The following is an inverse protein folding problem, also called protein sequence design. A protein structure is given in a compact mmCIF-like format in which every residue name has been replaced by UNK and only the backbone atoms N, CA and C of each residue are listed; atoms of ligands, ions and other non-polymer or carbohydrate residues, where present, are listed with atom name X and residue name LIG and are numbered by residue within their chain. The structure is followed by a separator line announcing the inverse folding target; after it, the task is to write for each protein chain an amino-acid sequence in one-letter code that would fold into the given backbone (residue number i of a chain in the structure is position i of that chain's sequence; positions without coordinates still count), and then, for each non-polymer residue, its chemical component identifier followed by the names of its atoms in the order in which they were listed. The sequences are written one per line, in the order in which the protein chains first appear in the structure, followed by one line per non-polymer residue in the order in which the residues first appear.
data_IF_132790823165
#
_entry.id   IF_132790823165
#
_cell.length_a   1.000
_cell.length_b   1.000
_cell.length_c   1.000
_cell.angle_alpha   90.00
_cell.angle_beta   90.00
_cell.angle_gamma   90.00
#
_symmetry.space_group_name_H-M   'P 1'
#
loop_
_entity.id
_entity.type
_entity.pdbx_description
1 polymer ?
#
# COMPACT_ATOMS: atom_id res chain seq x y z
N UNK A 1 59.10 44.04 8.62
CA UNK A 1 59.01 45.24 7.68
C UNK A 1 57.79 45.90 6.68
N UNK A 2 57.38 46.62 7.06
CA UNK A 2 57.01 47.51 6.40
C UNK A 2 55.72 47.36 5.08
N UNK A 3 55.04 47.52 5.33
CA UNK A 3 53.58 49.08 5.42
C UNK A 3 52.55 48.81 4.68
N UNK A 4 51.43 49.03 5.56
CA UNK A 4 50.60 50.53 5.75
C UNK A 4 50.14 51.31 4.29
N UNK A 5 48.77 51.23 3.33
CA UNK A 5 48.45 51.83 3.13
C UNK A 5 46.84 52.07 3.37
N UNK A 6 46.26 52.77 3.91
CA UNK A 6 44.82 53.70 4.21
C UNK A 6 44.62 53.93 2.71
N UNK A 7 43.48 54.39 2.33
CA UNK A 7 42.59 55.35 1.83
C UNK A 7 41.32 54.99 1.96
N UNK A 8 40.66 56.11 2.67
CA UNK A 8 39.31 56.12 2.95
C UNK A 8 37.88 56.36 1.76
N UNK A 9 37.20 56.28 2.17
CA UNK A 9 36.07 57.32 1.65
C UNK A 9 35.41 56.99 0.78
N UNK A 10 34.02 56.49 0.58
CA UNK A 10 32.50 57.42 0.46
C UNK A 10 31.35 56.84 0.32
N UNK A 11 30.68 57.92 1.80
CA UNK A 11 29.37 57.20 1.80
C UNK A 11 28.21 58.14 1.34
N UNK A 12 27.32 57.02 0.43
CA UNK A 12 26.17 57.86 -0.40
C UNK A 12 25.02 56.78 0.21
N UNK A 13 24.25 57.10 1.24
CA UNK A 13 23.30 57.30 1.40
C UNK A 13 21.99 57.66 0.46
N UNK A 14 21.41 56.20 -0.29
CA UNK A 14 20.27 56.49 -0.73
C UNK A 14 18.76 55.07 -0.26
N UNK A 15 18.26 56.91 0.43
CA UNK A 15 16.59 55.99 1.06
C UNK A 15 16.14 55.70 -0.22
N UNK A 16 15.74 53.95 0.16
CA UNK A 16 14.83 53.41 -1.06
C UNK A 16 13.95 52.69 0.20
N UNK A 17 12.81 53.47 0.63
CA UNK A 17 11.85 52.25 1.13
C UNK A 17 11.13 51.65 0.29
N UNK A 18 11.56 50.07 0.39
CA UNK A 18 10.44 49.54 -0.36
C UNK A 18 10.01 48.15 0.59
N UNK A 19 8.75 48.84 0.49
CA UNK A 19 7.38 47.92 1.03
C UNK A 19 7.90 46.48 0.31
N UNK A 20 8.98 45.31 0.60
CA UNK A 20 8.43 43.82 0.83
C UNK A 20 6.99 43.67 1.34
N UNK A 21 6.09 43.39 0.41
CA UNK A 21 4.97 42.75 1.09
C UNK A 21 5.42 41.19 1.19
N UNK A 22 5.63 40.58 1.84
CA UNK A 22 6.08 39.35 2.46
C UNK A 22 4.18 38.23 1.82
N UNK A 23 4.37 37.71 0.59
CA UNK A 23 3.65 37.07 -0.21
C UNK A 23 4.66 35.41 0.71
N UNK A 24 3.63 35.37 1.64
CA UNK A 24 3.58 34.10 2.26
C UNK A 24 3.29 32.98 1.64
N UNK A 25 4.34 32.20 1.13
CA UNK A 25 4.28 30.88 0.35
C UNK A 25 3.69 30.00 1.47
N UNK A 26 3.18 29.50 1.07
CA UNK A 26 1.92 28.35 2.00
C UNK A 26 2.36 27.16 1.57
N UNK A 27 3.61 26.80 1.99
CA UNK A 27 3.79 25.30 1.64
C UNK A 27 3.12 24.30 2.38
N UNK A 28 1.71 24.00 1.64
CA UNK A 28 0.99 23.39 1.76
C UNK A 28 2.12 21.80 1.57
N UNK A 29 2.17 21.37 2.91
CA UNK A 29 2.26 20.25 2.61
C UNK A 29 1.07 18.94 2.62
N UNK A 30 1.87 18.31 1.67
CA UNK A 30 0.69 17.50 0.78
C UNK A 30 -0.22 16.40 1.91
N UNK A 31 -0.87 16.79 2.39
CA UNK A 31 -1.98 15.70 3.27
C UNK A 31 -1.74 14.21 2.34
N UNK A 32 -1.68 13.38 3.28
CA UNK A 32 -1.51 11.90 2.48
C UNK A 32 -2.92 11.47 1.85
N UNK A 33 -3.03 11.51 1.23
CA UNK A 33 -4.50 11.10 0.37
C UNK A 33 -4.73 10.16 1.41
N UNK A 34 -5.99 10.38 1.42
CA UNK A 34 -6.78 9.29 2.35
C UNK A 34 -7.22 7.93 1.84
N UNK A 35 -6.33 6.98 1.67
CA UNK A 35 -6.85 5.72 0.93
C UNK A 35 -8.40 4.82 1.68
N UNK A 36 -9.47 5.27 0.31
CA UNK A 36 -10.62 5.08 1.02
C UNK A 36 -10.96 3.46 0.74
N UNK A 37 -11.60 2.66 1.37
CA UNK A 37 -12.11 1.29 0.99
C UNK A 37 -12.55 0.81 -0.40
N UNK A 38 -12.72 -0.02 -0.98
CA UNK A 38 -13.13 -0.61 -2.01
C UNK A 38 -14.50 -1.14 -2.11
N UNK A 39 -15.09 -0.93 -2.86
CA UNK A 39 -16.46 -1.56 -3.05
C UNK A 39 -17.27 -1.31 -1.54
N UNK A 40 -18.86 -2.40 -1.68
CA UNK A 40 -19.65 -1.58 -0.80
C UNK A 40 -19.41 -2.77 0.15
N UNK A 41 -19.53 -2.82 1.27
CA UNK A 41 -19.15 -3.75 2.63
C UNK A 41 -20.45 -5.02 2.66
N UNK A 42 -20.40 -6.08 2.67
CA UNK A 42 -21.31 -7.00 2.46
C UNK A 42 -21.57 -7.45 3.91
N UNK A 43 -22.86 -7.50 4.55
CA UNK A 43 -23.43 -7.85 5.58
C UNK A 43 -22.76 -9.44 6.69
N UNK A 44 -21.76 -9.25 7.61
CA UNK A 44 -21.15 -9.96 8.37
C UNK A 44 -19.49 -10.11 7.87
N UNK A 45 -19.77 -9.08 6.81
CA UNK A 45 -17.66 -9.35 6.32
C UNK A 45 -16.80 -8.25 7.36
N UNK A 46 -16.01 -9.17 7.48
CA UNK A 46 -14.68 -8.19 8.77
C UNK A 46 -13.91 -7.47 8.00
N UNK A 47 -13.64 -8.02 6.87
CA UNK A 47 -11.81 -7.22 6.78
C UNK A 47 -12.57 -6.39 5.02
N UNK A 48 -12.04 -5.34 4.96
CA UNK A 48 -12.32 -4.59 3.33
C UNK A 48 -11.07 -4.58 2.76
N UNK A 49 -11.15 -3.89 1.89
CA UNK A 49 -10.09 -3.58 1.07
C UNK A 49 -10.06 -2.12 0.81
N UNK A 50 -8.70 -1.54 0.76
CA UNK A 50 -8.14 -0.12 0.39
C UNK A 50 -7.16 -0.14 -0.28
N UNK A 51 -7.29 1.31 -1.33
CA UNK A 51 -6.76 1.60 -2.14
C UNK A 51 -6.57 0.62 -3.01
N UNK A 52 -5.78 0.44 -4.45
CA UNK A 52 -5.16 -0.22 -5.15
C UNK A 52 -4.94 -1.60 -4.82
N UNK A 53 -5.10 -2.43 -6.12
CA UNK A 53 -4.34 -3.97 -5.76
C UNK A 53 -3.41 -3.95 -7.31
N UNK A 54 -2.03 -4.41 -6.54
CA UNK A 54 -1.42 -4.03 -7.29
C UNK A 54 -0.37 -5.67 -7.48
N UNK A 55 -0.12 -5.83 -8.81
CA UNK A 55 0.85 -7.09 -9.02
C UNK A 55 2.30 -6.60 -10.09
N UNK A 56 3.21 -7.50 -9.06
CA UNK A 56 4.68 -7.08 -9.80
C UNK A 56 5.08 -8.52 -10.51
N UNK A 57 5.27 -8.36 -11.63
CA UNK A 57 6.26 -9.19 -13.03
C UNK A 57 6.87 -8.88 -13.43
N UNK A 58 6.95 -10.09 -14.39
CA UNK A 58 8.31 -9.87 -15.44
C UNK A 58 8.23 -9.14 -16.37
N UNK A 59 8.02 -7.97 -16.89
CA UNK A 59 7.96 -7.45 -18.00
C UNK A 59 7.72 -8.10 -19.36
N UNK A 60 6.65 -8.01 -20.25
CA UNK A 60 5.93 -8.91 -20.96
C UNK A 60 5.97 -10.28 -21.11
N UNK A 61 5.74 -10.63 -19.46
CA UNK A 61 6.07 -11.64 -18.92
C UNK A 61 4.74 -12.36 -18.49
N UNK A 62 4.76 -12.38 -17.50
CA UNK A 62 3.71 -12.67 -15.88
C UNK A 62 3.69 -11.98 -15.26
N UNK A 63 2.58 -11.97 -13.95
CA UNK A 63 2.77 -11.12 -12.71
C UNK A 63 2.92 -12.65 -11.96
N UNK A 64 3.75 -11.96 -11.39
CA UNK A 64 4.46 -13.27 -10.39
C UNK A 64 3.49 -13.35 -9.14
N UNK A 65 3.50 -11.76 -8.41
CA UNK A 65 3.13 -11.40 -7.21
C UNK A 65 2.05 -10.21 -6.87
N UNK A 66 1.03 -10.89 -5.98
CA UNK A 66 -0.35 -9.25 -6.09
C UNK A 66 -0.19 -9.25 -4.49
N UNK A 67 -0.57 -7.72 -4.50
CA UNK A 67 0.17 -6.59 -3.59
C UNK A 67 -1.65 -6.24 -3.33
N UNK A 68 -1.85 -5.71 -1.78
CA UNK A 68 -3.47 -5.39 -1.78
C UNK A 68 -3.89 -5.06 0.00
N UNK A 69 -4.33 -4.24 0.07
CA UNK A 69 -4.41 -3.50 1.74
C UNK A 69 -6.02 -3.78 2.07
N UNK A 70 -5.66 -4.30 3.28
CA UNK A 70 -6.71 -4.96 4.29
C UNK A 70 -7.04 -4.04 5.43
N UNK A 71 -8.12 -3.40 5.64
CA UNK A 71 -8.25 -3.10 6.93
C UNK A 71 -9.68 -3.94 7.52
N UNK A 72 -9.63 -3.08 8.80
CA UNK A 72 -11.31 -4.08 9.70
C UNK A 72 -12.41 -3.18 9.18
N UNK A 73 -13.88 -3.89 8.72
CA UNK A 73 -14.88 -3.46 9.36
C UNK A 73 -14.86 -2.60 10.07
N UNK A 74 -16.41 -1.07 9.97
CA UNK A 74 -16.27 -0.22 11.09
C UNK A 74 -16.41 -1.05 12.41
N UNK A 75 -17.53 -1.85 12.23
CA UNK A 75 -17.74 -2.67 13.72
C UNK A 75 -17.08 -3.33 14.47
N UNK A 76 -15.82 -4.09 13.62
CA UNK A 76 -15.04 -4.83 14.22
C UNK A 76 -13.89 -4.25 15.12
N UNK A 77 -13.24 -4.54 16.32
CA UNK A 77 -12.70 -3.97 16.74
C UNK A 77 -10.97 -4.70 16.39
N UNK A 78 -11.28 -6.17 16.37
CA UNK A 78 -9.59 -6.48 16.24
C UNK A 78 -9.75 -8.09 15.18
N UNK A 79 -8.88 -8.23 14.75
CA UNK A 79 -8.78 -9.69 14.19
C UNK A 79 -7.67 -10.40 14.34
N UNK A 80 -7.27 -11.36 14.66
CA UNK A 80 -6.41 -12.56 13.99
C UNK A 80 -6.02 -12.48 13.00
N UNK A 81 -4.58 -12.23 12.55
CA UNK A 81 -4.69 -12.57 10.97
C UNK A 81 -3.20 -14.05 10.72
N UNK A 82 -3.22 -14.64 12.29
CA UNK A 82 -2.86 -16.29 11.95
C UNK A 82 -4.29 -16.99 12.04
N UNK A 83 -5.19 -16.73 12.45
CA UNK A 83 -6.54 -17.54 11.84
C UNK A 83 -7.16 -16.76 10.10
N UNK A 84 -6.52 -16.22 9.23
CA UNK A 84 -6.81 -15.90 7.70
C UNK A 84 -6.35 -16.37 7.19
N UNK A 85 -7.18 -17.20 6.68
CA UNK A 85 -6.69 -18.31 4.91
C UNK A 85 -7.11 -17.18 3.93
N UNK A 86 -5.82 -17.34 3.45
CA UNK A 86 -5.99 -17.09 1.71
C UNK A 86 -5.90 -18.16 0.97
N UNK A 87 -6.89 -17.45 0.23
CA UNK A 87 -7.16 -18.60 -1.07
C UNK A 87 -7.32 -17.89 -2.29
N UNK A 88 -5.95 -18.13 -3.29
CA UNK A 88 -6.10 -17.57 -4.73
C UNK A 88 -7.40 -18.40 -5.82
N UNK A 89 -7.39 -18.24 -6.64
CA UNK A 89 -8.26 -18.96 -7.55
C UNK A 89 -8.26 -18.21 -8.78
N UNK A 90 -8.21 -18.59 -9.91
CA UNK A 90 -8.27 -18.28 -11.70
C UNK A 90 -9.04 -19.42 -12.47
N UNK A 91 -8.98 -19.28 -13.90
CA UNK A 91 -9.69 -20.60 -14.58
C UNK A 91 -9.44 -21.31 -14.28
N UNK A 92 -8.31 -22.14 -14.16
CA UNK A 92 -7.77 -23.61 -14.09
C UNK A 92 -7.17 -24.00 -12.55
N UNK A 93 -7.08 -23.10 -11.58
CA UNK A 93 -6.69 -23.75 -10.48
C UNK A 93 -7.50 -22.88 -9.30
N UNK A 94 -7.19 -23.27 -8.26
CA UNK A 94 -7.76 -23.03 -6.82
C UNK A 94 -6.61 -23.55 -5.56
N UNK A 95 -5.84 -22.10 -4.89
CA UNK A 95 -4.83 -22.84 -4.11
C UNK A 95 -5.13 -22.36 -2.59
N UNK A 96 -5.11 -22.74 -1.84
CA UNK A 96 -4.84 -21.97 -0.22
C UNK A 96 -3.47 -21.85 -0.20
N UNK A 97 -2.99 -20.70 0.13
CA UNK A 97 -1.97 -20.07 0.05
C UNK A 97 -1.51 -19.78 1.73
N UNK A 98 -0.62 -20.58 2.43
CA UNK A 98 0.30 -20.38 3.63
C UNK A 98 0.95 -19.06 3.62
N UNK A 99 0.94 -18.83 5.39
CA UNK A 99 1.50 -17.53 5.70
C UNK A 99 3.11 -18.25 5.81
N UNK A 100 3.64 -17.40 5.14
CA UNK A 100 5.12 -17.39 5.68
C UNK A 100 5.21 -17.72 7.60
N UNK A 101 6.65 -17.95 7.95
CA UNK A 101 7.21 -17.77 9.12
C UNK A 101 6.71 -16.42 9.98
N UNK A 102 6.52 -16.28 11.06
CA UNK A 102 6.14 -14.78 11.51
C UNK A 102 5.56 -13.85 10.79
N UNK A 103 4.46 -14.34 9.46
CA UNK A 103 3.88 -13.70 9.05
C UNK A 103 4.04 -12.41 8.45
N UNK A 104 5.75 -11.86 8.48
CA UNK A 104 5.69 -10.51 8.26
C UNK A 104 7.01 -10.80 6.92
N UNK A 105 7.07 -9.98 5.97
CA UNK A 105 7.81 -9.77 4.82
C UNK A 105 7.63 -10.34 3.50
N UNK A 106 8.79 -10.65 2.81
CA UNK A 106 8.22 -10.62 1.06
C UNK A 106 8.03 -12.55 1.30
N UNK A 107 6.58 -12.96 0.34
CA UNK A 107 6.56 -14.39 0.52
C UNK A 107 7.06 -15.71 -0.79
N UNK A 108 7.94 -16.31 -0.42
CA UNK A 108 8.01 -17.37 -1.27
C UNK A 108 6.50 -17.88 -2.07
N UNK A 109 6.86 -18.30 -3.11
CA UNK A 109 6.37 -19.22 -3.83
C UNK A 109 4.93 -20.20 -3.43
N UNK A 110 3.83 -19.85 -3.10
CA UNK A 110 2.20 -20.42 -2.23
C UNK A 110 1.98 -20.08 -1.19
N UNK A 111 3.27 -18.98 -1.05
CA UNK A 111 2.80 -18.26 0.93
C UNK A 111 2.04 -16.45 0.79
N UNK A 112 1.48 -16.43 1.72
CA UNK A 112 1.55 -14.47 1.99
C UNK A 112 2.52 -14.25 2.90
N UNK A 113 2.43 -12.76 3.13
CA UNK A 113 3.00 -12.37 3.96
C UNK A 113 2.76 -10.59 3.96
N UNK A 114 2.79 -10.45 5.60
CA UNK A 114 2.39 -8.63 5.54
C UNK A 114 3.97 -8.03 5.14
N UNK A 115 3.77 -7.15 4.42
CA UNK A 115 4.72 -6.52 3.86
C UNK A 115 5.07 -4.95 5.08
N UNK A 116 4.05 -4.65 5.37
CA UNK A 116 4.12 -3.53 6.50
C UNK A 116 2.83 -2.86 7.12
N UNK A 117 2.96 -2.36 8.10
CA UNK A 117 1.35 -1.87 9.12
C UNK A 117 1.13 -0.65 8.68
N UNK A 118 0.34 0.00 8.03
CA UNK A 118 -0.43 1.41 8.33
C UNK A 118 -0.75 1.90 9.23
N UNK A 119 -1.08 2.56 9.78
CA UNK A 119 -1.24 3.77 11.03
C UNK A 119 -1.26 2.78 12.40
N UNK A 120 0.09 1.82 12.64
CA UNK A 120 0.14 1.03 13.80
C UNK A 120 -0.49 1.09 15.08
N UNK A 121 -0.75 0.57 15.77
CA UNK A 121 -0.96 1.35 16.98
C UNK A 121 -0.57 0.11 18.16
N UNK A 122 0.31 0.86 19.09
CA UNK A 122 1.10 0.03 20.17
C UNK A 122 2.28 -0.52 19.89
N UNK A 123 2.69 -1.74 20.04
CA UNK A 123 3.93 -2.35 19.65
C UNK A 123 3.39 -3.72 18.49
N UNK A 124 4.18 -3.75 17.78
CA UNK A 124 3.87 -4.44 16.33
C UNK A 124 3.36 -6.03 17.07
N UNK A 125 2.54 -6.20 16.23
CA UNK A 125 1.27 -7.67 16.33
C UNK A 125 1.15 -8.23 15.12
N UNK A 126 0.23 -9.46 14.99
CA UNK A 126 0.18 -10.50 14.52
C UNK A 126 -1.62 -10.06 14.74
N UNK A 127 -1.72 -8.91 14.96
CA UNK A 127 -3.48 -8.63 15.21
C UNK A 127 -3.77 -7.38 14.42
N UNK A 128 -4.57 -7.28 13.37
CA UNK A 128 -4.94 -5.88 12.93
C UNK A 128 -6.01 -5.63 13.94
N UNK A 129 -5.55 -4.27 14.01
CA UNK A 129 -6.65 -3.46 15.36
C UNK A 129 -7.19 -2.31 14.50
N UNK A 130 -8.55 -1.85 15.12
CA UNK A 130 -9.37 -0.68 14.53
C UNK A 130 -8.24 0.60 13.57
N UNK A 131 -8.45 1.16 12.65
CA UNK A 131 -7.80 1.98 11.88
C UNK A 131 -6.61 1.47 11.46
N UNK A 132 -5.96 0.40 11.77
CA UNK A 132 -4.87 -0.23 11.29
C UNK A 132 -4.67 -1.08 9.46
N UNK A 133 -3.72 -0.93 8.53
CA UNK A 133 -3.99 -1.10 7.57
C UNK A 133 -2.95 -2.41 6.87
N UNK A 134 -3.22 -3.35 6.81
CA UNK A 134 -2.25 -4.29 6.37
C UNK A 134 -2.10 -4.41 4.90
N UNK A 135 -0.66 -4.26 4.68
CA UNK A 135 -0.41 -4.39 3.10
C UNK A 135 0.29 -5.94 2.84
N UNK A 136 -0.70 -6.46 2.45
CA UNK A 136 -0.37 -8.08 2.41
C UNK A 136 -0.07 -8.59 0.74
N UNK A 137 0.74 -9.44 0.30
CA UNK A 137 1.40 -9.68 -0.52
C UNK A 137 1.15 -11.33 -0.80
N UNK A 138 0.55 -11.77 -1.58
CA UNK A 138 0.93 -13.15 -2.13
C UNK A 138 1.43 -13.71 -3.50
N UNK A 139 1.87 -14.63 -3.14
CA UNK A 139 2.79 -15.23 -4.08
C UNK A 139 2.20 -16.89 -4.73
N UNK A 140 1.36 -16.68 -5.52
CA UNK A 140 0.49 -18.08 -6.38
C UNK A 140 1.74 -18.93 -6.62
N UNK A 141 1.50 -19.94 -6.14
CA UNK A 141 2.69 -21.07 -7.29
C UNK A 141 2.96 -21.64 -9.01
N UNK A 142 2.10 -20.59 -9.22
CA UNK A 142 2.36 -20.38 -10.76
C UNK A 142 2.36 -19.39 -11.02
N UNK A 143 2.65 -18.76 -12.16
CA UNK A 143 2.63 -16.91 -12.74
C UNK A 143 1.15 -17.06 -13.32
N UNK A 144 1.02 -15.63 -13.51
CA UNK A 144 -0.09 -15.08 -13.68
C UNK A 144 -0.18 -14.40 -15.11
N UNK A 145 -0.50 -15.78 -15.87
CA UNK A 145 -1.02 -14.40 -17.76
C UNK A 145 -1.39 -13.65 -17.91
N UNK A 146 -1.16 -12.46 -19.06
CA UNK A 146 -1.80 -11.28 -19.36
C UNK A 146 -3.23 -11.96 -19.78
N UNK A 147 -4.63 -10.29 -19.52
CA UNK A 147 -5.78 -10.56 -19.20
C UNK A 147 -6.38 -12.28 -18.48
N UNK A 148 -5.74 -12.35 -17.40
CA UNK A 148 -6.32 -13.39 -17.00
C UNK A 148 -7.17 -12.58 -15.31
N UNK A 149 -8.38 -13.57 -15.59
CA UNK A 149 -9.21 -13.42 -14.31
C UNK A 149 -8.73 -13.81 -13.36
N UNK A 150 -8.66 -13.36 -12.05
CA UNK A 150 -8.20 -13.84 -9.99
C UNK A 150 -9.08 -13.55 -9.53
N UNK A 151 -9.07 -14.52 -8.82
CA UNK A 151 -9.52 -14.09 -7.42
C UNK A 151 -9.25 -14.45 -5.88
N UNK A 152 -9.12 -14.00 -5.34
CA UNK A 152 -8.12 -13.98 -4.16
C UNK A 152 -9.32 -13.90 -2.98
N UNK A 153 -9.00 -14.82 -2.27
CA UNK A 153 -10.56 -14.90 -1.13
C UNK A 153 -9.98 -15.00 0.30
N UNK A 154 -10.60 -14.26 1.14
CA UNK A 154 -9.82 -13.84 2.90
C UNK A 154 -10.70 -14.46 3.58
N UNK A 155 -10.47 -15.45 4.17
CA UNK A 155 -11.95 -16.26 5.30
C UNK A 155 -11.16 -15.62 6.46
N UNK A 156 -12.05 -15.19 7.11
CA UNK A 156 -12.30 -14.82 8.59
C UNK A 156 -12.44 -16.46 9.37
N UNK A 157 -11.96 -16.64 10.47
CA UNK A 157 -13.14 -17.80 11.67
C UNK A 157 -15.00 -17.31 11.72
N UNK A 158 -14.59 -15.63 11.86
CA UNK A 158 -16.38 -15.75 12.19
C UNK A 158 -16.58 -14.37 10.75
N UNK A 159 -16.82 -14.56 9.90
CA UNK A 159 -17.63 -13.28 9.10
C UNK A 159 -17.89 -14.17 7.34
N UNK A 160 -18.56 -13.33 6.82
CA UNK A 160 -18.10 -13.43 5.29
C UNK A 160 -16.97 -13.10 4.29
N UNK A 161 -16.58 -14.07 4.08
CA UNK A 161 -15.31 -13.78 2.82
C UNK A 161 -15.35 -12.77 2.19
N UNK A 162 -14.26 -12.24 2.40
CA UNK A 162 -13.85 -11.00 1.30
C UNK A 162 -13.44 -11.42 0.37
N UNK A 163 -14.08 -10.66 -1.01
CA UNK A 163 -13.45 -11.19 -2.40
C UNK A 163 -12.91 -10.26 -3.38
N UNK A 164 -11.23 -10.39 -3.38
CA UNK A 164 -10.72 -9.31 -4.39
C UNK A 164 -10.90 -9.90 -6.12
N UNK A 165 -12.11 -9.59 -7.02
CA UNK A 165 -11.71 -10.08 -7.91
C UNK A 165 -11.24 -8.68 -9.11
N UNK A 166 -9.95 -9.28 -10.00
CA UNK A 166 -8.97 -8.45 -10.71
C UNK A 166 -8.85 -9.22 -12.30
N UNK A 167 -8.61 -8.40 -13.12
CA UNK A 167 -7.87 -9.03 -14.37
C UNK A 167 -6.70 -8.38 -14.45
N UNK A 168 -5.35 -8.83 -14.90
CA UNK A 168 -4.48 -8.71 -15.25
C UNK A 168 -4.30 -8.22 -16.46
N UNK A 169 -3.51 -7.07 -16.66
CA UNK A 169 -3.53 -6.49 -18.02
C UNK A 169 -3.42 -6.87 -19.23
N UNK A 170 -3.18 -6.93 -20.54
CA UNK A 170 -3.12 -7.47 -21.53
C UNK A 170 -1.25 -7.00 -22.19
N UNK A 171 -0.82 -6.23 -21.69
CA UNK A 171 0.64 -5.84 -21.33
C UNK A 171 1.35 -5.76 -20.11
N UNK A 172 2.46 -6.73 -19.61
CA UNK A 172 2.47 -6.54 -18.24
C UNK A 172 3.70 -5.96 -17.96
N UNK A 173 4.30 -5.41 -16.84
CA UNK A 173 4.84 -4.11 -16.58
C UNK A 173 5.74 -4.39 -15.40
N UNK A 174 6.90 -4.32 -14.95
CA UNK A 174 7.44 -4.51 -13.69
C UNK A 174 6.56 -4.31 -12.49
N UNK A 175 5.39 -3.26 -12.71
CA UNK A 175 4.47 -3.10 -11.50
C UNK A 175 3.40 -2.92 -12.66
N UNK A 176 2.37 -3.54 -12.01
CA UNK A 176 1.00 -3.52 -13.04
C UNK A 176 -0.49 -3.27 -11.74
N UNK A 177 -0.90 -2.60 -11.97
CA UNK A 177 -2.36 -1.93 -11.21
C UNK A 177 -3.37 -2.93 -12.01
N UNK A 178 -4.06 -3.76 -11.02
CA UNK A 178 -5.21 -5.03 -11.42
C UNK A 178 -6.46 -4.10 -11.27
N UNK A 179 -7.43 -4.07 -12.13
CA UNK A 179 -8.53 -3.33 -12.40
C UNK A 179 -9.28 -4.21 -11.63
N UNK A 180 -10.32 -3.96 -11.10
CA UNK A 180 -11.48 -4.47 -10.63
C UNK A 180 -12.50 -5.06 -11.91
N UNK A 181 -13.30 -6.23 -11.60
CA UNK A 181 -14.31 -6.70 -12.18
C UNK A 181 -15.29 -6.94 -11.93
#
# INVERSE_FOLDING_TARGET
MVKWHFIFLTLVLVSGIFAAGCLGEETSTPVPAEIKPQGNLQPGQVLQVFGDVTGLGIPRGTVDTITFTVGLAPDIKTLDMEKLVIIYADAIRTETLSPIAGFRGDPPLGEWGILSVQKEVGTPNNRIEYEEQFVIRVNPKAPIVPNQVITIILKTPNGTPTSIRRITPTTIMAENLLPPI
#
